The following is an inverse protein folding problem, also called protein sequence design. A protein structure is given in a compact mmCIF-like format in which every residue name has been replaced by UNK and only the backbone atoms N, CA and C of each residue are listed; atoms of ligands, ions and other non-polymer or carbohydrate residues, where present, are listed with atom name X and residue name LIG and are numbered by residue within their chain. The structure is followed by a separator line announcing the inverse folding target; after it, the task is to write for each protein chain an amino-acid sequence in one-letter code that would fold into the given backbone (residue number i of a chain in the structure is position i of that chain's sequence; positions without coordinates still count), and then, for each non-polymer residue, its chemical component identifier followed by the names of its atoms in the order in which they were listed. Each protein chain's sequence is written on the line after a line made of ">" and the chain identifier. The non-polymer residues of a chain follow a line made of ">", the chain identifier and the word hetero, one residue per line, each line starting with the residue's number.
data_IF_338193128943
#
_entry.id   IF_338193128943
#
_cell.length_a   1.000
_cell.length_b   1.000
_cell.length_c   1.000
_cell.angle_alpha   90.00
_cell.angle_beta   90.00
_cell.angle_gamma   90.00
#
_symmetry.space_group_name_H-M   'P 1'
#
loop_
_entity.id
_entity.type
_entity.pdbx_description
1 polymer ?
#
# COMPACT_ATOMS: atom_id res chain seq x y z
N UNK A 1 -3.16 7.84 -14.15
CA UNK A 1 -2.53 6.78 -14.98
C UNK A 1 -3.53 5.66 -14.71
N UNK A 2 -3.45 4.92 -16.16
CA UNK A 2 -5.05 4.86 -16.95
C UNK A 2 -4.16 3.83 -17.52
N UNK A 3 -3.90 2.21 -16.72
CA UNK A 3 -3.43 1.28 -16.86
C UNK A 3 -4.57 -0.14 -16.17
N UNK A 4 -5.09 0.12 -15.45
CA UNK A 4 -6.00 -1.40 -14.55
C UNK A 4 -7.15 -1.63 -15.54
N UNK A 5 -7.30 -0.99 -16.33
CA UNK A 5 -9.03 -1.35 -17.44
C UNK A 5 -8.33 -2.57 -18.39
N UNK A 6 -6.56 -3.00 -18.88
CA UNK A 6 -5.88 -3.79 -19.23
C UNK A 6 -5.32 -5.05 -18.82
N UNK A 7 -5.19 -4.74 -17.24
CA UNK A 7 -4.16 -5.66 -17.06
C UNK A 7 -4.58 -7.15 -16.54
N UNK A 8 -3.97 -8.08 -16.53
CA UNK A 8 -4.36 -9.46 -15.48
C UNK A 8 -4.59 -9.45 -14.56
N UNK A 9 -5.41 -10.18 -14.13
CA UNK A 9 -5.71 -9.93 -12.06
C UNK A 9 -4.21 -10.34 -11.02
N UNK A 10 -3.79 -11.40 -12.38
CA UNK A 10 -2.52 -11.62 -11.58
C UNK A 10 -0.88 -10.70 -11.56
N UNK A 11 -1.64 -9.17 -12.49
CA UNK A 11 -0.60 -8.34 -12.36
C UNK A 11 -0.87 -7.39 -12.03
N UNK A 12 -2.22 -6.99 -10.90
CA UNK A 12 -2.53 -6.26 -10.41
C UNK A 12 -2.17 -6.68 -9.28
N UNK A 13 -1.58 -7.41 -8.34
CA UNK A 13 -0.84 -7.15 -6.82
C UNK A 13 0.33 -7.81 -7.00
N UNK A 14 1.28 -7.49 -6.25
CA UNK A 14 2.48 -7.77 -6.05
C UNK A 14 2.35 -8.06 -4.13
N UNK A 15 3.46 -9.29 -4.16
CA UNK A 15 4.06 -9.15 -3.09
C UNK A 15 5.21 -8.92 -2.15
N UNK A 16 5.07 -8.46 -0.76
CA UNK A 16 5.69 -7.83 -0.17
C UNK A 16 6.20 -8.25 1.40
N UNK A 17 7.10 -8.68 1.82
CA UNK A 17 6.75 -9.50 3.15
C UNK A 17 6.18 -10.64 3.23
N UNK A 18 5.40 -11.73 2.04
CA UNK A 18 4.30 -12.69 2.06
C UNK A 18 2.77 -12.12 2.02
N UNK A 19 3.04 -10.25 2.53
CA UNK A 19 1.45 -9.65 2.10
C UNK A 19 1.21 -9.26 0.77
N UNK A 20 -0.01 -9.63 -0.02
CA UNK A 20 -0.33 -9.22 -1.21
C UNK A 20 -0.48 -7.52 -1.15
N UNK A 21 -0.39 -6.72 -1.92
CA UNK A 21 -0.61 -5.48 -2.14
C UNK A 21 -1.32 -5.29 -3.78
N UNK A 22 -1.88 -3.99 -4.00
CA UNK A 22 -2.40 -3.46 -5.08
C UNK A 22 -1.22 -2.37 -5.74
N UNK A 23 -0.64 -3.41 -7.00
CA UNK A 23 0.65 -2.29 -7.60
C UNK A 23 0.24 -1.48 -8.32
N UNK A 24 -1.38 -0.93 -8.63
CA UNK A 24 -1.62 -0.17 -9.12
C UNK A 24 -1.40 1.10 -8.21
N UNK A 25 -1.83 0.83 -6.51
CA UNK A 25 -1.80 2.77 -5.63
C UNK A 25 0.57 1.86 -4.82
N UNK A 26 0.48 0.74 -4.88
CA UNK A 26 1.58 0.67 -4.21
C UNK A 26 2.55 -0.38 -4.83
N UNK A 27 4.21 0.40 -4.30
CA UNK A 27 5.41 -0.36 -5.21
C UNK A 27 6.48 -0.84 -3.86
N UNK A 28 6.70 -1.71 -4.21
CA UNK A 28 8.09 -2.36 -3.92
C UNK A 28 9.36 -1.69 -2.54
N UNK A 29 9.27 -0.47 -4.15
CA UNK A 29 10.77 0.61 -3.77
C UNK A 29 9.94 1.67 -2.75
N UNK A 30 8.56 1.91 -3.07
CA UNK A 30 8.35 3.07 -1.63
C UNK A 30 8.08 2.21 -0.44
N UNK A 31 8.23 0.79 0.36
CA UNK A 31 8.00 -0.26 0.82
C UNK A 31 9.55 -0.21 1.81
N UNK A 32 10.22 -0.43 0.63
CA UNK A 32 11.32 -0.22 1.11
C UNK A 32 12.13 0.92 1.57
N UNK A 33 12.07 2.04 1.29
CA UNK A 33 12.21 3.47 1.56
C UNK A 33 11.36 3.58 3.11
N UNK A 34 10.07 3.29 3.25
CA UNK A 34 9.29 3.30 4.55
C UNK A 34 9.86 2.35 5.73
N UNK A 35 10.92 1.56 5.79
CA UNK A 35 11.47 0.83 6.64
C UNK A 35 12.35 1.91 7.12
N UNK A 36 13.17 3.07 6.72
CA UNK A 36 13.64 3.66 7.26
C UNK A 36 12.89 5.23 7.67
N UNK A 37 11.31 5.32 7.55
CA UNK A 37 10.80 6.13 7.98
C UNK A 37 11.04 6.65 9.12
N UNK A 38 11.38 8.08 9.29
CA UNK A 38 11.75 8.28 11.10
C UNK A 38 10.54 9.73 11.61
N UNK A 39 9.78 8.59 12.13
CA UNK A 39 8.00 9.32 12.45
C UNK A 39 8.88 10.92 13.95
N UNK A 40 8.03 11.62 13.59
CA UNK A 40 8.12 12.71 14.88
C UNK A 40 7.71 12.26 16.46
N UNK A 41 7.84 13.26 17.11
CA UNK A 41 7.28 12.74 18.70
C UNK A 41 5.95 13.34 18.93
N UNK A 42 5.67 13.95 17.97
CA UNK A 42 4.07 14.85 17.67
C UNK A 42 3.19 14.16 16.47
N UNK A 43 4.14 13.14 15.39
CA UNK A 43 3.03 12.19 14.55
C UNK A 43 2.09 12.13 14.83
N UNK A 44 0.85 11.80 14.61
CA UNK A 44 0.11 10.75 14.66
C UNK A 44 -0.08 9.88 13.48
N UNK A 45 -0.15 8.89 13.91
CA UNK A 45 -0.38 7.44 12.96
C UNK A 45 -1.56 6.42 12.69
N UNK A 46 -2.57 6.93 11.92
CA UNK A 46 -3.98 6.10 11.91
C UNK A 46 -3.55 4.85 10.98
N UNK A 47 -3.96 3.57 11.87
CA UNK A 47 -3.51 2.05 11.11
C UNK A 47 -4.70 1.80 10.84
N UNK A 48 -4.85 1.08 9.98
CA UNK A 48 -6.34 0.23 9.65
C UNK A 48 -6.27 -0.86 8.43
N UNK A 49 -6.68 -1.92 8.77
CA UNK A 49 -7.15 -3.20 8.26
C UNK A 49 -8.00 -2.02 6.87
N UNK A 50 -7.79 -2.41 5.44
CA UNK A 50 -8.68 -2.34 4.63
C UNK A 50 -10.19 -2.41 4.73
N UNK A 51 -11.33 -1.69 4.39
CA UNK A 51 -12.05 -1.30 4.90
C UNK A 51 -13.01 -1.06 5.94
N UNK A 52 -11.77 -1.59 6.92
CA UNK A 52 -12.42 -0.91 7.98
C UNK A 52 -12.46 0.50 8.79
N UNK A 53 -13.06 1.65 7.26
CA UNK A 53 -13.11 3.01 7.87
C UNK A 53 -14.12 3.66 7.09
N UNK A 54 -15.39 2.63 6.59
CA UNK A 54 -16.71 2.55 5.47
C UNK A 54 -17.40 3.82 6.44
N UNK A 55 -17.23 4.17 7.54
CA UNK A 55 -18.26 4.94 8.06
C UNK A 55 -18.02 6.25 9.15
N UNK A 56 -17.43 7.18 8.80
CA UNK A 56 -17.88 8.33 8.97
C UNK A 56 -17.75 9.37 8.24
#
# INVERSE_FOLDING_TARGET
>A
RTEAKNATPENLLFSYKGILYPATLCSPETFQVLDSFEARNDDVILVAYPKNGNYY
#
